data_IF_945018168469
#
_entry.id   IF_945018168469
#
_cell.length_a   1.000
_cell.length_b   1.000
_cell.length_c   1.000
_cell.angle_alpha   90.00
_cell.angle_beta   90.00
_cell.angle_gamma   90.00
#
_symmetry.space_group_name_H-M   'P 1'
#
loop_
_entity.id
_entity.type
_entity.pdbx_description
1 polymer ?
#
# COMPACT_ATOMS: atom_id res chain seq x y z
N UNK A 1 -10.30 -6.46 -9.64
CA UNK A 1 -8.90 -6.48 -9.64
C UNK A 1 -8.56 -7.70 -10.46
N UNK A 2 -9.14 -8.76 -10.45
CA UNK A 2 -8.59 -10.14 -11.54
C UNK A 2 -7.99 -9.64 -12.68
N UNK A 3 -9.05 -8.62 -13.55
CA UNK A 3 -9.03 -7.81 -14.62
C UNK A 3 -7.82 -7.37 -14.79
N UNK A 4 -7.35 -6.66 -13.86
CA UNK A 4 -6.12 -5.52 -13.96
C UNK A 4 -4.60 -6.07 -13.97
N UNK A 5 -4.80 -7.48 -12.71
CA UNK A 5 -3.57 -8.00 -12.99
C UNK A 5 -3.19 -9.01 -13.93
N UNK A 6 -4.30 -9.33 -14.80
CA UNK A 6 -4.07 -9.98 -16.71
C UNK A 6 -3.34 -8.60 -17.21
N UNK A 7 -4.50 -7.70 -17.06
CA UNK A 7 -3.49 -6.68 -18.09
C UNK A 7 -2.50 -6.44 -17.74
N UNK A 8 -2.08 -6.38 -16.57
CA UNK A 8 -0.51 -5.77 -15.98
C UNK A 8 0.23 -6.55 -16.28
N UNK A 9 -0.21 -8.18 -16.25
CA UNK A 9 0.90 -9.36 -16.77
C UNK A 9 1.02 -9.13 -18.47
N UNK A 10 -0.17 -8.87 -19.03
CA UNK A 10 -0.07 -8.76 -20.11
C UNK A 10 1.13 -7.79 -21.26
N UNK A 11 0.68 -6.38 -20.32
CA UNK A 11 1.51 -5.46 -21.17
C UNK A 11 2.54 -5.27 -19.94
N UNK A 12 3.24 -6.05 -19.00
CA UNK A 12 4.59 -6.35 -18.30
C UNK A 12 5.48 -5.74 -19.32
N UNK A 13 6.06 -4.24 -18.87
CA UNK A 13 7.62 -4.23 -19.44
C UNK A 13 8.67 -5.09 -19.03
N UNK A 14 9.39 -5.16 -19.96
CA UNK A 14 10.94 -5.65 -19.71
C UNK A 14 11.55 -5.27 -18.45
N UNK A 15 11.88 -5.87 -17.26
CA UNK A 15 12.76 -5.42 -16.43
C UNK A 15 14.62 -5.89 -16.74
N UNK A 16 14.82 -4.41 -16.42
CA UNK A 16 16.62 -5.10 -16.35
C UNK A 16 16.65 -6.74 -16.14
N UNK A 17 17.87 -7.08 -16.77
CA UNK A 17 18.11 -8.75 -16.27
C UNK A 17 18.44 -9.36 -15.43
N UNK A 18 19.31 -7.96 -14.60
CA UNK A 18 19.74 -8.65 -13.51
C UNK A 18 18.61 -8.61 -12.09
N UNK A 19 17.85 -7.60 -12.20
CA UNK A 19 16.05 -7.97 -11.52
C UNK A 19 15.76 -8.74 -11.78
N UNK A 20 15.45 -9.38 -13.10
CA UNK A 20 14.74 -10.35 -13.40
C UNK A 20 14.77 -11.58 -12.78
N UNK A 21 16.14 -12.07 -13.11
CA UNK A 21 16.80 -13.50 -12.70
C UNK A 21 16.63 -13.23 -10.79
N UNK A 22 16.79 -12.16 -10.15
CA UNK A 22 16.94 -12.23 -8.84
C UNK A 22 15.68 -12.26 -8.14
N UNK A 23 14.40 -10.94 -8.65
CA UNK A 23 13.27 -11.49 -8.79
C UNK A 23 12.81 -12.88 -8.40
N UNK A 24 12.77 -13.43 -10.21
CA UNK A 24 12.05 -15.04 -10.62
C UNK A 24 12.72 -15.77 -9.51
N UNK A 25 14.22 -15.81 -9.19
CA UNK A 25 14.90 -16.32 -7.95
C UNK A 25 14.34 -17.01 -7.06
N UNK A 26 14.08 -15.69 -6.35
CA UNK A 26 13.33 -15.73 -5.18
C UNK A 26 12.27 -16.10 -4.90
N UNK A 27 11.28 -16.44 -6.37
CA UNK A 27 9.83 -17.09 -6.33
C UNK A 27 10.01 -18.72 -6.17
N UNK A 28 11.44 -18.94 -7.03
CA UNK A 28 11.66 -20.45 -6.88
C UNK A 28 11.67 -21.30 -5.91
N UNK A 29 11.79 -20.87 -4.46
CA UNK A 29 11.75 -21.81 -3.46
C UNK A 29 9.90 -21.64 -3.03
N UNK A 30 9.49 -21.09 -3.58
CA UNK A 30 8.36 -21.12 -3.19
C UNK A 30 7.21 -22.40 -3.55
N UNK A 31 6.88 -22.98 -2.67
CA UNK A 31 5.35 -24.38 -3.42
C UNK A 31 4.69 -24.34 -4.75
N UNK A 32 5.48 -23.46 -5.47
CA UNK A 32 4.04 -23.30 -6.54
C UNK A 32 4.73 -23.81 -7.61
N UNK A 33 3.40 -24.47 -8.59
CA UNK A 33 3.67 -25.01 -9.71
C UNK A 33 5.15 -24.27 -10.59
N UNK A 34 5.86 -25.00 -11.52
CA UNK A 34 6.70 -24.38 -12.12
C UNK A 34 5.98 -23.73 -13.59
N UNK A 35 4.80 -23.90 -13.82
CA UNK A 35 4.39 -23.35 -14.85
C UNK A 35 3.49 -21.61 -14.51
N UNK A 36 3.86 -21.61 -12.95
CA UNK A 36 3.40 -20.01 -12.60
C UNK A 36 4.04 -19.63 -12.24
N UNK A 37 5.88 -19.58 -12.37
CA UNK A 37 6.88 -18.99 -11.68
C UNK A 37 6.94 -17.65 -12.24
N UNK A 38 6.16 -16.93 -13.57
CA UNK A 38 6.25 -15.86 -14.35
C UNK A 38 4.77 -15.40 -14.19
N UNK A 39 3.73 -16.11 -14.12
CA UNK A 39 2.67 -15.38 -13.89
C UNK A 39 2.19 -15.54 -12.32
N UNK A 40 2.93 -15.08 -11.15
CA UNK A 40 2.62 -14.82 -9.64
C UNK A 40 1.70 -13.43 -9.58
N UNK A 41 1.97 -12.80 -10.26
CA UNK A 41 0.83 -11.29 -10.25
C UNK A 41 -1.09 -12.20 -10.82
N UNK A 42 -0.85 -12.67 -11.01
CA UNK A 42 -2.08 -13.73 -11.49
C UNK A 42 -2.66 -14.09 -10.58
N UNK A 43 -3.99 -13.72 -9.57
CA UNK A 43 -5.03 -14.12 -9.15
C UNK A 43 -6.04 -15.09 -10.21
N UNK A 44 -5.91 -16.43 -9.57
CA UNK A 44 -6.76 -17.69 -9.86
C UNK A 44 -7.87 -17.87 -9.62
N UNK A 45 -7.62 -18.11 -8.10
CA UNK A 45 -9.28 -18.43 -7.36
C UNK A 45 -9.22 -17.51 -6.30
N UNK A 46 -10.76 -17.13 -6.78
CA UNK A 46 -11.21 -16.62 -5.15
C UNK A 46 -11.91 -17.68 -4.04
N UNK A 47 -11.06 -17.22 -2.71
CA UNK A 47 -11.53 -18.28 -1.77
C UNK A 47 -12.67 -17.34 -0.98
N UNK A 48 -13.50 -17.52 -0.63
CA UNK A 48 -14.33 -15.93 0.19
C UNK A 48 -14.12 -16.76 2.03
N UNK A 49 -14.38 -17.69 2.11
CA UNK A 49 -13.82 -18.33 2.96
C UNK A 49 -12.54 -18.25 3.62
N UNK A 50 -10.80 -18.31 3.15
CA UNK A 50 -9.97 -17.41 3.51
C UNK A 50 -10.42 -15.96 3.92
N UNK A 51 -10.89 -15.51 3.43
CA UNK A 51 -10.70 -13.74 3.24
C UNK A 51 -11.44 -13.82 4.78
N UNK A 52 -12.95 -14.27 4.42
CA UNK A 52 -13.09 -14.12 5.95
C UNK A 52 -12.14 -14.58 7.39
N UNK A 53 -11.84 -15.30 7.41
CA UNK A 53 -10.38 -16.29 8.33
C UNK A 53 -9.76 -15.05 8.09
N UNK A 54 -9.26 -14.29 7.47
CA UNK A 54 -7.91 -13.47 7.05
C UNK A 54 -8.53 -12.34 8.24
N UNK A 55 -9.65 -11.41 7.76
CA UNK A 55 -10.56 -10.88 8.68
C UNK A 55 -10.65 -10.73 9.98
N UNK A 56 -10.60 -12.08 9.98
CA UNK A 56 -11.33 -12.61 11.42
C UNK A 56 -9.61 -12.20 12.41
N UNK A 57 -8.81 -12.12 11.96
CA UNK A 57 -7.56 -11.85 12.91
C UNK A 57 -7.49 -10.25 12.88
N UNK A 58 -8.06 -9.52 12.55
CA UNK A 58 -8.28 -7.90 12.58
C UNK A 58 -9.12 -7.90 13.90
N UNK A 59 -8.62 -8.04 15.52
CA UNK A 59 -9.31 -7.96 16.06
C UNK A 59 -8.24 -6.82 16.94
N UNK A 60 -9.11 -6.03 17.79
CA UNK A 60 -8.35 -4.57 18.65
C UNK A 60 -7.53 -5.71 20.27
N UNK A 61 -7.81 -6.75 20.02
CA UNK A 61 -6.90 -7.49 20.74
C UNK A 61 -5.30 -7.81 20.50
N UNK A 62 -5.80 -8.00 19.20
CA UNK A 62 -4.07 -8.43 18.25
C UNK A 62 -3.46 -6.62 17.57
N UNK A 63 -3.86 -5.83 18.23
CA UNK A 63 -3.08 -4.40 18.12
C UNK A 63 -1.56 -4.81 18.35
N UNK A 64 -0.86 -3.93 17.73
CA UNK A 64 0.39 -3.37 17.76
C UNK A 64 0.61 -1.78 17.43
N UNK A 65 0.68 -0.93 17.48
CA UNK A 65 0.77 0.15 17.52
C UNK A 65 2.46 1.00 17.40
N UNK A 66 3.13 1.23 16.39
CA UNK A 66 4.25 1.99 16.61
C UNK A 66 4.17 3.33 16.53
N UNK A 67 4.47 4.59 17.73
CA UNK A 67 4.29 5.65 17.31
C UNK A 67 5.62 6.38 17.15
N UNK A 68 6.59 6.98 15.63
CA UNK A 68 7.30 7.63 15.74
C UNK A 68 7.76 9.54 15.57
N UNK A 69 7.79 9.61 16.50
CA UNK A 69 7.75 11.09 16.46
C UNK A 69 9.25 11.76 16.53
N UNK A 70 9.62 12.83 15.88
CA UNK A 70 11.23 13.72 16.05
C UNK A 70 11.01 14.39 17.09
N UNK A 71 10.06 14.69 17.64
CA UNK A 71 10.15 15.94 19.27
C UNK A 71 9.29 15.74 20.04
N UNK A 72 9.74 14.48 20.34
CA UNK A 72 8.66 14.00 21.64
C UNK A 72 9.54 14.24 22.88
N UNK A 73 8.81 14.98 23.96
CA UNK A 73 9.52 15.77 24.95
C UNK A 73 9.36 14.41 25.96
N UNK A 74 8.76 13.05 26.03
CA UNK A 74 9.08 11.77 26.74
C UNK A 74 10.10 10.94 27.08
N UNK A 75 9.73 10.20 28.52
CA UNK A 75 10.58 9.71 29.37
C UNK A 75 11.02 8.03 28.01
N UNK A 76 12.04 8.04 28.01
CA UNK A 76 12.13 7.19 27.06
C UNK A 76 13.48 5.68 28.15
N UNK A 77 12.73 4.92 28.24
CA UNK A 77 12.92 4.00 29.39
C UNK A 77 13.66 2.47 28.64
N UNK A 78 13.45 2.48 27.65
CA UNK A 78 14.19 1.32 26.98
C UNK A 78 14.87 1.58 25.53
N UNK A 79 16.03 0.42 25.82
CA UNK A 79 17.09 0.66 24.40
C UNK A 79 17.44 -0.63 23.91
N UNK A 80 17.19 0.00 22.19
CA UNK A 80 17.23 -1.38 21.42
C UNK A 80 18.69 -1.99 21.01
N UNK A 81 18.99 -3.02 21.32
CA UNK A 81 20.42 -4.02 21.61
C UNK A 81 21.27 -3.31 20.59
N UNK A 82 20.58 -3.46 18.93
CA UNK A 82 21.67 -2.86 17.97
C UNK A 82 22.20 -2.11 17.65
N UNK A 83 20.58 -1.30 17.81
CA UNK A 83 21.26 -0.13 16.92
C UNK A 83 20.75 1.57 18.41
N UNK A 84 20.67 0.96 19.75
CA UNK A 84 20.17 1.73 20.76
C UNK A 84 19.73 2.44 21.09
N UNK A 85 18.24 2.64 19.20
CA UNK A 85 17.07 3.22 19.45
C UNK A 85 16.40 2.80 20.88
N UNK A 86 16.03 4.18 21.16
CA UNK A 86 15.27 4.78 22.72
C UNK A 86 13.97 4.45 22.55
N UNK A 87 12.92 3.37 23.02
CA UNK A 87 11.69 3.39 23.02
C UNK A 87 10.84 3.37 24.26
N UNK A 88 9.39 3.40 24.07
CA UNK A 88 8.65 2.94 26.11
C UNK A 88 7.87 1.53 25.01
N UNK A 89 7.11 0.96 25.95
CA UNK A 89 5.77 -0.10 25.69
C UNK A 89 5.46 0.73 26.84
N UNK A 90 3.92 1.16 26.45
CA UNK A 90 3.01 1.77 26.99
C UNK A 90 1.99 0.45 26.61
N UNK A 91 0.62 0.11 27.55
CA UNK A 91 -0.28 -0.17 27.04
C UNK A 91 -1.24 0.54 26.19
N UNK A 92 -2.12 0.66 25.60
CA UNK A 92 -3.06 1.61 24.75
C UNK A 92 -4.20 1.87 25.46
N UNK A 93 -4.53 2.83 25.63
CA UNK A 93 -5.28 3.34 26.81
C UNK A 93 -7.04 3.10 26.43
N UNK A 94 -7.69 2.59 27.59
CA UNK A 94 -9.41 1.79 27.07
C UNK A 94 -10.04 2.88 25.97
N UNK A 95 -9.93 4.17 26.29
CA UNK A 95 -10.45 5.24 25.37
C UNK A 95 -10.21 5.47 23.79
N UNK A 96 -8.87 5.08 23.62
CA UNK A 96 -8.32 4.84 22.22
C UNK A 96 -8.81 3.62 21.68
N UNK A 97 -8.82 2.39 22.21
CA UNK A 97 -10.03 1.02 22.13
C UNK A 97 -11.08 1.46 21.64
N UNK A 98 -11.57 1.87 22.92
CA UNK A 98 -13.30 1.87 22.39
C UNK A 98 -13.65 3.10 20.86
N UNK A 99 -12.35 3.60 20.87
CA UNK A 99 -12.93 5.05 19.12
C UNK A 99 -12.67 3.84 18.50
N UNK A 100 -11.58 2.87 18.21
CA UNK A 100 -11.46 1.98 17.59
C UNK A 100 -12.44 0.86 17.23
N UNK A 101 -13.20 0.30 18.24
CA UNK A 101 -13.96 -0.57 18.22
C UNK A 101 -15.41 0.44 17.92
N UNK A 102 -16.09 1.40 17.70
CA UNK A 102 -16.26 3.02 16.83
C UNK A 102 -16.55 2.16 15.70
N UNK A 103 -15.31 2.42 15.32
CA UNK A 103 -14.57 2.78 13.83
C UNK A 103 -15.19 1.45 13.15
N UNK A 104 -14.86 0.54 13.82
CA UNK A 104 -14.46 -1.13 13.29
C UNK A 104 -16.20 -1.59 12.84
N UNK A 105 -16.84 -1.19 13.87
CA UNK A 105 -18.76 -0.94 13.87
C UNK A 105 -19.19 -0.31 12.50
N UNK A 106 -18.75 1.20 12.29
CA UNK A 106 -19.50 1.85 11.83
C UNK A 106 -19.70 1.11 10.48
N UNK A 107 -20.73 1.21 9.27
CA UNK A 107 -21.28 1.70 8.46
C UNK A 107 -20.83 1.97 7.58
N UNK A 108 -19.92 3.49 7.87
CA UNK A 108 -19.84 4.17 6.96
C UNK A 108 -18.66 4.69 6.18
N UNK A 109 -18.69 4.19 4.95
CA UNK A 109 -17.23 3.89 4.40
C UNK A 109 -16.50 5.30 4.55
N UNK A 110 -16.58 6.41 4.96
CA UNK A 110 -15.93 7.42 5.32
C UNK A 110 -15.56 7.81 6.62
N UNK A 111 -15.91 6.85 7.41
CA UNK A 111 -16.27 6.95 8.97
C UNK A 111 -14.44 6.72 9.75
N UNK A 112 -13.66 5.43 8.43
CA UNK A 112 -12.01 5.85 8.68
C UNK A 112 -11.96 6.84 8.44
N UNK A 113 -11.69 7.96 8.98
CA UNK A 113 -11.50 9.74 8.66
C UNK A 113 -10.66 9.95 7.27
N UNK A 114 -11.37 10.69 6.68
CA UNK A 114 -11.01 10.62 5.37
C UNK A 114 -9.50 10.62 4.84
N UNK A 115 -9.01 9.49 4.53
CA UNK A 115 -7.48 9.81 3.45
C UNK A 115 -7.82 11.18 2.90
N UNK A 116 -7.00 11.46 2.65
CA UNK A 116 -6.50 12.72 1.67
C UNK A 116 -7.06 11.95 0.76
N UNK A 117 -8.18 12.19 -0.26
CA UNK A 117 -8.63 11.36 -1.39
C UNK A 117 -8.40 12.51 -2.59
N UNK A 118 -7.11 12.45 -2.37
CA UNK A 118 -6.91 13.49 -3.65
C UNK A 118 -6.86 12.73 -4.86
N UNK A 119 -7.55 13.08 -5.90
CA UNK A 119 -8.08 11.85 -7.03
C UNK A 119 -7.30 10.70 -7.23
N UNK A 120 -5.73 11.51 -6.73
CA UNK A 120 -4.11 10.50 -6.80
C UNK A 120 -4.82 8.61 -6.89
N UNK A 121 -5.37 8.64 -6.01
CA UNK A 121 -5.73 7.02 -5.66
C UNK A 121 -6.25 6.05 -6.64
N UNK A 122 -7.43 6.77 -7.39
CA UNK A 122 -8.43 6.20 -8.02
C UNK A 122 -7.63 5.65 -9.03
N UNK A 123 -7.24 6.40 -10.16
CA UNK A 123 -6.49 6.37 -10.91
C UNK A 123 -4.97 5.65 -11.15
N UNK A 124 -4.10 5.76 -9.96
CA UNK A 124 -3.33 4.69 -9.42
C UNK A 124 -3.75 3.38 -9.38
N UNK A 125 -4.63 2.86 -8.90
CA UNK A 125 -5.28 1.14 -8.92
C UNK A 125 -5.54 1.02 -10.53
N UNK A 126 -5.74 1.80 -11.88
CA UNK A 126 -6.24 1.43 -12.92
C UNK A 126 -4.65 1.45 -13.42
N UNK A 127 -3.38 1.69 -12.96
CA UNK A 127 -1.98 1.55 -13.22
C UNK A 127 -2.01 3.23 -14.01
N UNK A 128 -2.34 4.07 -13.81
CA UNK A 128 -1.93 5.18 -14.17
C UNK A 128 -1.13 5.58 -13.19
N UNK A 129 -0.42 6.67 -13.19
CA UNK A 129 0.69 6.81 -12.16
C UNK A 129 0.72 8.45 -12.69
N UNK A 130 1.26 9.48 -11.92
CA UNK A 130 1.57 10.72 -11.69
C UNK A 130 2.48 11.22 -11.22
N UNK A 131 3.50 12.00 -11.05
CA UNK A 131 4.46 12.58 -10.54
C UNK A 131 4.66 14.12 -10.78
N UNK A 132 4.81 15.11 -9.41
CA UNK A 132 5.10 16.16 -9.62
C UNK A 132 6.06 16.77 -8.99
N UNK A 133 6.86 17.09 -9.32
CA UNK A 133 8.42 17.54 -8.71
C UNK A 133 8.51 19.05 -9.01
N UNK A 134 8.97 19.91 -8.16
CA UNK A 134 9.52 21.34 -8.35
C UNK A 134 11.15 20.97 -8.37
N UNK A 135 11.65 21.38 -9.71
CA UNK A 135 12.81 21.75 -9.99
C UNK A 135 13.68 23.00 -9.83
N UNK A 136 14.39 23.76 -10.10
CA UNK A 136 15.26 25.05 -10.14
C UNK A 136 14.49 26.19 -11.28
N UNK A 137 14.37 24.93 -12.28
CA UNK A 137 13.82 25.52 -13.53
C UNK A 137 12.05 25.58 -13.83
N UNK A 138 11.25 24.92 -12.74
CA UNK A 138 10.13 25.35 -12.74
C UNK A 138 9.34 24.13 -12.18
N UNK A 139 8.23 23.41 -12.28
CA UNK A 139 7.65 21.96 -12.29
C UNK A 139 7.53 21.35 -13.37
N UNK A 140 7.78 19.72 -13.06
CA UNK A 140 8.12 18.59 -13.58
C UNK A 140 6.79 18.67 -13.61
N UNK A 141 5.75 17.74 -14.51
CA UNK A 141 4.76 16.90 -14.75
C UNK A 141 5.06 15.59 -15.30
N UNK A 142 4.98 14.81 -15.20
CA UNK A 142 4.89 13.11 -15.33
C UNK A 142 4.10 12.35 -15.42
N UNK A 143 3.66 12.18 -16.54
CA UNK A 143 2.30 11.21 -16.45
C UNK A 143 2.68 9.80 -17.23
N UNK A 144 2.30 8.59 -16.18
CA UNK A 144 2.80 7.14 -16.78
C UNK A 144 1.99 7.18 -16.54
N UNK A 145 1.50 5.47 -17.55
CA UNK A 145 0.29 4.70 -17.89
C UNK A 145 -0.29 3.83 -18.65
N UNK A 146 -1.04 3.79 -18.92
CA UNK A 146 -2.19 3.01 -19.79
C UNK A 146 -2.49 4.22 -20.69
N UNK A 147 -2.07 4.43 -22.42
CA UNK A 147 -2.94 5.50 -22.81
C UNK A 147 -4.26 6.25 -22.97
N UNK A 148 -5.27 4.96 -22.67
CA UNK A 148 -6.68 5.35 -22.90
C UNK A 148 -7.14 6.12 -22.18
N UNK A 149 -6.49 6.41 -20.86
CA UNK A 149 -6.81 7.50 -19.89
C UNK A 149 -6.01 8.46 -19.40
N UNK A 150 -4.66 9.06 -20.31
CA UNK A 150 -3.69 10.11 -19.75
C UNK A 150 -4.01 11.09 -20.29
N UNK A 151 -4.64 11.36 -21.07
CA UNK A 151 -5.28 12.71 -21.61
C UNK A 151 -6.29 13.15 -20.23
N UNK A 152 -7.40 12.63 -19.53
CA UNK A 152 -8.12 12.68 -18.97
C UNK A 152 -7.50 13.37 -17.53
N UNK A 153 -6.46 12.31 -17.34
CA UNK A 153 -5.47 12.68 -16.13
C UNK A 153 -5.23 13.64 -16.05
N UNK A 154 -4.24 13.73 -17.24
CA UNK A 154 -3.34 15.40 -16.92
C UNK A 154 -4.10 16.47 -17.19
N UNK A 155 -5.86 16.53 -17.96
CA UNK A 155 -6.52 17.79 -17.62
C UNK A 155 -6.66 17.75 -16.17
N UNK A 156 -7.15 16.92 -15.61
CA UNK A 156 -7.48 17.08 -14.44
C UNK A 156 -6.54 17.61 -13.41
N UNK A 157 -5.33 17.02 -13.54
CA UNK A 157 -4.44 17.11 -12.47
C UNK A 157 -3.84 18.94 -13.30
N UNK A 158 -3.79 19.69 -14.76
CA UNK A 158 -4.00 20.84 -15.12
C UNK A 158 -5.44 21.49 -14.37
N UNK A 159 -6.72 21.70 -14.52
CA UNK A 159 -7.91 22.07 -13.93
C UNK A 159 -7.52 22.00 -12.15
N UNK A 160 -6.95 20.94 -11.62
CA UNK A 160 -6.96 20.90 -10.03
C UNK A 160 -5.38 21.62 -9.44
N UNK A 161 -4.80 22.17 -10.33
CA UNK A 161 -3.47 23.09 -9.60
C UNK A 161 -3.89 24.49 -9.30
#
# INVERSE_FOLDING_TARGET
MKTMAEVDFRFRQQSPVSQFTSDTSSVMPKRLPRNWLLSTSKFRKFDATAIIQALQYFREDNLTLMLVSQDYPGTWNLKEKWYGTEYTIDRIPTDVLSDIRKALNSQDPRACGKPPITAKRRFEVSGLLFSISANMLGVDISVHGYNDKMAVLLEKILITM
#
